data_IF_122070840840
#
_entry.id   IF_122070840840
#
_cell.length_a   1.000
_cell.length_b   1.000
_cell.length_c   1.000
_cell.angle_alpha   90.00
_cell.angle_beta   90.00
_cell.angle_gamma   90.00
#
_symmetry.space_group_name_H-M   'P 1'
#
loop_
_entity.id
_entity.type
_entity.pdbx_description
1 polymer ?
#
# COMPACT_ATOMS: atom_id res chain seq x y z
N UNK A 1 -10.61 -7.69 17.85
CA UNK A 1 -9.25 -7.21 17.78
C UNK A 1 -8.42 -7.62 16.76
N UNK A 2 -8.13 -6.95 15.86
CA UNK A 2 -7.28 -7.87 14.75
C UNK A 2 -6.17 -8.73 15.08
N UNK A 3 -6.71 -9.84 14.57
CA UNK A 3 -5.25 -11.36 15.32
C UNK A 3 -3.89 -10.62 14.48
N UNK A 4 -3.77 -9.54 14.40
CA UNK A 4 -2.14 -9.08 13.87
C UNK A 4 -0.92 -10.54 14.35
N UNK A 5 -1.13 -10.58 15.78
CA UNK A 5 0.12 -11.65 16.26
C UNK A 5 -0.26 -12.74 15.55
N UNK A 6 -1.20 -13.32 15.97
CA UNK A 6 -1.37 -14.57 15.14
C UNK A 6 -1.15 -14.83 13.59
N UNK A 7 -1.74 -13.90 12.52
CA UNK A 7 -0.90 -13.79 11.66
C UNK A 7 0.37 -13.88 11.25
N UNK A 8 1.09 -12.88 11.99
CA UNK A 8 2.70 -12.78 12.09
C UNK A 8 3.07 -14.11 12.70
N UNK A 9 2.76 -14.62 13.62
CA UNK A 9 3.00 -15.76 13.80
C UNK A 9 3.23 -17.02 13.31
N UNK A 10 2.35 -17.76 12.38
CA UNK A 10 2.05 -18.47 11.21
C UNK A 10 2.67 -18.20 10.00
N UNK A 11 3.31 -16.98 9.73
CA UNK A 11 3.92 -16.10 8.43
C UNK A 11 5.21 -16.82 8.08
N UNK A 12 4.97 -17.72 6.96
CA UNK A 12 6.20 -18.09 6.28
C UNK A 12 7.16 -17.43 5.69
N UNK A 13 8.38 -17.34 6.02
CA UNK A 13 9.61 -16.89 4.99
C UNK A 13 9.31 -16.19 3.41
N UNK A 14 8.40 -17.13 3.13
CA UNK A 14 7.63 -16.84 1.74
C UNK A 14 6.85 -15.60 1.76
N UNK A 15 5.40 -15.72 2.88
CA UNK A 15 4.63 -14.68 3.39
C UNK A 15 5.22 -13.32 3.32
N UNK A 16 6.35 -13.35 4.38
CA UNK A 16 7.22 -12.04 4.79
C UNK A 16 7.66 -11.07 3.40
N UNK A 17 8.56 -11.81 2.83
CA UNK A 17 9.03 -11.68 1.14
C UNK A 17 7.49 -11.04 0.13
N UNK A 18 6.36 -11.65 0.02
CA UNK A 18 4.97 -11.03 -0.53
C UNK A 18 5.06 -9.57 0.03
N UNK A 19 5.25 -9.78 1.14
CA UNK A 19 4.49 -8.81 2.07
C UNK A 19 5.77 -7.47 1.87
N UNK A 20 6.81 -7.69 2.13
CA UNK A 20 8.15 -6.71 1.60
C UNK A 20 7.46 -6.09 0.33
N UNK A 21 7.55 -7.49 -0.46
CA UNK A 21 7.54 -6.45 -2.29
C UNK A 21 5.95 -5.65 -2.34
N UNK A 22 4.82 -6.22 -1.78
CA UNK A 22 3.40 -5.29 -1.52
C UNK A 22 4.07 -3.78 -0.94
N UNK A 23 4.09 -3.48 -0.03
CA UNK A 23 4.86 -2.55 0.69
C UNK A 23 5.98 -1.88 0.27
N UNK A 24 6.85 -2.25 -0.57
CA UNK A 24 7.62 -1.51 -1.64
C UNK A 24 6.62 -0.92 -2.71
N UNK A 25 5.94 -1.75 -3.26
CA UNK A 25 4.64 -1.02 -4.62
C UNK A 25 4.19 0.10 -3.84
N UNK A 26 3.68 -0.27 -2.58
CA UNK A 26 2.73 0.71 -2.34
C UNK A 26 3.47 2.40 -1.76
N UNK A 27 4.80 2.34 -1.50
CA UNK A 27 5.76 3.14 -0.90
C UNK A 27 6.11 3.85 -2.23
N UNK A 28 6.61 2.98 -3.58
CA UNK A 28 7.03 3.46 -4.76
C UNK A 28 5.44 3.93 -5.71
N UNK A 29 4.33 3.55 -5.34
CA UNK A 29 3.16 4.25 -5.66
C UNK A 29 2.81 5.71 -4.91
N UNK A 30 3.01 6.03 -4.18
CA UNK A 30 2.91 6.59 -3.20
C UNK A 30 3.73 7.84 -3.55
N UNK A 31 4.94 7.52 -3.50
CA UNK A 31 6.25 8.94 -4.46
C UNK A 31 6.03 8.98 -5.76
N UNK A 32 5.27 8.15 -6.61
CA UNK A 32 5.12 8.36 -8.10
C UNK A 32 4.45 9.25 -8.31
N UNK A 33 2.80 8.73 -7.76
CA UNK A 33 1.85 9.99 -7.32
C UNK A 33 1.58 11.23 -6.94
N UNK A 34 2.58 11.78 -5.92
CA UNK A 34 2.89 12.69 -5.52
C UNK A 34 4.25 13.35 -6.49
N UNK A 35 5.17 13.00 -6.77
CA UNK A 35 6.00 13.31 -8.00
C UNK A 35 4.80 13.78 -9.25
N UNK A 36 4.19 12.91 -10.04
CA UNK A 36 3.31 13.37 -10.75
C UNK A 36 2.44 14.53 -11.20
N UNK A 37 1.81 14.80 -9.83
CA UNK A 37 0.71 15.17 -9.20
C UNK A 37 1.49 16.90 -9.20
N UNK A 38 2.77 16.62 -8.29
CA UNK A 38 3.46 18.19 -8.51
C UNK A 38 3.47 18.62 -9.61
N UNK A 39 4.40 17.63 -11.12
CA UNK A 39 4.20 18.28 -12.16
C UNK A 39 3.22 18.71 -12.96
N UNK A 40 1.92 18.28 -12.58
CA UNK A 40 0.79 18.26 -13.65
C UNK A 40 -0.30 19.62 -12.83
N UNK A 41 -0.03 19.51 -11.72
CA UNK A 41 -1.14 20.16 -11.06
C UNK A 41 0.00 21.22 -9.62
N UNK A 42 0.85 21.29 -9.34
CA UNK A 42 1.89 21.61 -8.60
C UNK A 42 1.44 21.65 -6.86
N UNK A 43 1.06 20.18 -6.71
CA UNK A 43 -0.08 19.56 -5.49
C UNK A 43 0.84 18.49 -5.11
N UNK A 44 1.73 18.46 -4.58
CA UNK A 44 2.39 16.75 -3.99
C UNK A 44 1.94 15.83 -3.48
N UNK A 45 0.92 16.56 -2.38
CA UNK A 45 0.86 15.78 -0.74
C UNK A 45 -1.02 15.42 -1.33
N UNK A 46 -1.61 15.82 -2.33
CA UNK A 46 -3.20 15.46 -2.89
C UNK A 46 -2.25 13.96 -3.38
N UNK A 47 -1.26 14.18 -4.71
CA UNK A 47 -0.83 13.02 -4.93
C UNK A 47 -0.39 11.86 -4.23
N UNK A 48 0.07 12.21 -3.16
CA UNK A 48 1.13 11.17 -2.50
C UNK A 48 0.19 10.64 -1.69
N UNK A 49 -0.92 11.25 -1.34
CA UNK A 49 -2.48 11.15 -0.33
C UNK A 49 -3.25 10.18 -1.65
N UNK A 50 -3.50 9.86 -2.90
CA UNK A 50 -3.99 9.05 -3.81
C UNK A 50 -3.09 8.22 -3.80
N UNK A 51 -1.63 8.15 -3.65
CA UNK A 51 -1.11 7.11 -4.21
C UNK A 51 -0.75 6.63 -2.99
N UNK A 52 -1.66 6.59 -2.01
CA UNK A 52 -1.13 6.18 -0.56
C UNK A 52 -2.55 4.83 -0.28
N UNK A 53 -3.93 6.19 -0.17
CA UNK A 53 -5.00 5.73 0.17
C UNK A 53 -5.59 4.58 -0.99
N UNK A 54 -5.29 4.65 -2.63
CA UNK A 54 -6.11 3.93 -3.33
C UNK A 54 -5.17 2.23 -3.17
N UNK A 55 -3.82 2.15 -3.23
CA UNK A 55 -3.89 0.55 -2.86
C UNK A 55 -4.01 0.34 -1.72
N UNK A 56 -4.25 0.72 -0.50
CA UNK A 56 -4.85 0.51 0.76
C UNK A 56 -6.65 0.11 0.69
N UNK A 57 -7.25 0.92 -0.42
CA UNK A 57 -8.79 0.43 -0.27
C UNK A 57 -8.54 -0.15 -1.56
N UNK A 58 -8.00 -0.93 -2.34
CA UNK A 58 -8.05 -2.07 -3.28
C UNK A 58 -7.57 -3.72 -2.66
N UNK A 59 -6.62 -2.90 -1.67
CA UNK A 59 -6.26 -4.60 -0.72
C UNK A 59 -7.44 -4.99 0.06
N UNK A 60 -8.43 -3.41 0.72
CA UNK A 60 -9.37 -3.73 1.37
C UNK A 60 -10.59 -4.38 1.27
N UNK A 61 -11.31 -3.70 -0.41
CA UNK A 61 -11.95 -4.44 -1.74
C UNK A 61 -11.47 -6.06 -2.07
N UNK A 62 -10.78 -6.40 -2.41
CA UNK A 62 -10.00 -7.27 -2.60
C UNK A 62 -10.12 -8.34 -1.39
N UNK A 63 -9.72 -7.76 0.00
CA UNK A 63 -9.82 -8.99 1.03
C UNK A 63 -11.18 -9.15 1.25
N UNK A 64 -12.36 -8.10 0.99
CA UNK A 64 -13.58 -8.20 1.43
C UNK A 64 -14.30 -9.39 0.14
N UNK A 65 -13.95 -9.56 -0.92
CA UNK A 65 -14.27 -10.50 -2.14
C UNK A 65 -13.94 -11.80 -1.89
N UNK A 66 -12.93 -11.85 -1.30
CA UNK A 66 -12.67 -13.05 -1.26
C UNK A 66 -13.30 -13.87 0.12
#
# INVERSE_FOLDING_TARGET
>A
MFNLHRILADMTTTGWIILAICLLVWILATYLMGELSDKHWGDRESGALVGFFVPGIVFVVGLYML
#
